data_IF_533461184226
#
_entry.id   IF_533461184226
#
_cell.length_a   1.000
_cell.length_b   1.000
_cell.length_c   1.000
_cell.angle_alpha   90.00
_cell.angle_beta   90.00
_cell.angle_gamma   90.00
#
_symmetry.space_group_name_H-M   'P 1'
#
loop_
_entity.id
_entity.type
_entity.pdbx_description
1 polymer ?
#
# COMPACT_ATOMS: atom_id res chain seq x y z
N UNK A 1 14.93 -2.01 -0.43
CA UNK A 1 14.04 -2.75 0.72
C UNK A 1 12.27 -2.57 -0.08
N UNK A 2 11.85 -3.44 0.48
CA UNK A 2 10.29 -3.48 0.90
C UNK A 2 9.62 -3.20 1.61
N UNK A 3 8.99 -2.16 1.51
CA UNK A 3 8.07 -2.07 3.12
C UNK A 3 6.78 -2.22 2.81
N UNK A 4 6.15 -3.09 3.53
CA UNK A 4 5.12 -3.94 3.83
C UNK A 4 4.22 -3.08 4.97
N UNK A 5 2.75 -2.45 4.52
CA UNK A 5 2.21 -2.34 5.91
C UNK A 5 0.63 -2.51 5.28
N UNK A 6 0.05 -3.04 6.85
CA UNK A 6 -1.32 -3.09 6.96
C UNK A 6 -1.77 -1.60 7.68
N UNK A 7 -1.50 -0.77 7.77
CA UNK A 7 -1.85 0.47 8.83
C UNK A 7 -2.07 -0.25 10.32
N UNK A 8 -2.67 0.18 10.81
CA UNK A 8 -3.30 0.19 12.12
C UNK A 8 -4.35 -1.05 12.69
N UNK A 9 -4.64 -1.56 11.55
CA UNK A 9 -5.72 -2.48 11.28
C UNK A 9 -4.81 -4.10 11.11
N UNK A 10 -5.16 -4.83 10.40
CA UNK A 10 -4.59 -6.30 10.27
C UNK A 10 -5.14 -7.01 8.93
N UNK A 11 -4.22 -7.65 7.92
CA UNK A 11 -4.45 -8.36 6.86
C UNK A 11 -3.48 -9.39 6.70
N UNK A 12 -3.44 -10.70 7.20
CA UNK A 12 -2.76 -11.35 7.95
C UNK A 12 -2.35 -12.34 6.36
N UNK A 13 -3.53 -12.73 5.47
CA UNK A 13 -2.68 -13.14 4.15
C UNK A 13 -2.07 -12.20 3.50
N UNK A 14 -2.88 -11.18 3.48
CA UNK A 14 -1.01 -10.24 2.66
C UNK A 14 0.61 -10.72 3.47
N UNK A 15 0.50 -10.41 4.64
CA UNK A 15 1.65 -10.69 5.18
C UNK A 15 2.29 -12.14 5.50
N UNK A 16 1.20 -13.10 5.13
CA UNK A 16 1.65 -14.52 4.79
C UNK A 16 1.92 -14.56 3.49
N UNK A 17 1.69 -14.04 2.84
CA UNK A 17 2.29 -14.33 1.14
C UNK A 17 3.44 -13.64 0.78
N UNK A 18 3.86 -12.49 1.59
CA UNK A 18 4.86 -12.10 1.71
C UNK A 18 5.91 -12.99 2.13
N UNK A 19 5.51 -13.61 3.16
CA UNK A 19 6.48 -14.40 4.04
C UNK A 19 6.90 -15.70 3.32
N UNK A 20 6.01 -16.34 2.50
CA UNK A 20 6.09 -17.52 1.62
C UNK A 20 6.89 -16.66 0.54
N UNK A 21 7.21 -15.53 -0.22
CA UNK A 21 7.27 -15.20 -1.57
C UNK A 21 8.96 -14.99 -0.86
N UNK A 22 9.08 -14.64 -0.01
CA UNK A 22 10.44 -14.26 1.10
C UNK A 22 11.09 -15.70 0.78
N UNK A 23 10.56 -16.04 1.40
CA UNK A 23 10.99 -18.17 1.58
C UNK A 23 11.38 -18.58 0.64
N UNK A 24 10.56 -18.73 -0.39
CA UNK A 24 10.68 -18.97 -1.63
C UNK A 24 11.67 -18.28 -2.44
N UNK A 25 12.42 -17.35 -2.41
CA UNK A 25 13.19 -16.63 -2.54
C UNK A 25 12.87 -15.90 -4.71
N UNK A 26 11.49 -16.06 -4.20
CA UNK A 26 10.58 -15.09 -5.76
C UNK A 26 11.05 -13.37 -4.93
N UNK A 27 10.80 -13.14 -3.77
CA UNK A 27 11.17 -11.60 -3.42
C UNK A 27 12.50 -11.92 -2.65
N UNK A 28 13.78 -11.21 -3.27
CA UNK A 28 14.56 -11.09 -2.54
C UNK A 28 15.49 -10.38 -1.82
N UNK A 29 15.01 -8.95 -2.17
CA UNK A 29 14.77 -7.74 -1.11
C UNK A 29 14.74 -7.92 0.49
N UNK A 30 15.42 -7.20 0.92
CA UNK A 30 14.86 -7.09 2.41
C UNK A 30 13.94 -6.46 2.37
N UNK A 31 12.88 -7.10 3.62
CA UNK A 31 11.69 -6.59 3.94
C UNK A 31 10.85 -6.08 5.16
N UNK A 32 10.92 -4.79 5.51
CA UNK A 32 10.45 -4.45 6.61
C UNK A 32 9.04 -4.28 6.63
N UNK A 33 8.31 -4.89 7.59
CA UNK A 33 6.82 -4.70 8.02
C UNK A 33 5.92 -3.91 9.09
N UNK A 34 5.19 -3.31 8.75
CA UNK A 34 3.97 -2.99 9.98
C UNK A 34 2.82 -3.93 9.57
N UNK A 35 3.32 -4.62 10.88
CA UNK A 35 1.60 -5.73 10.70
C UNK A 35 0.30 -5.30 11.77
N UNK A 36 0.60 -3.99 12.43
CA UNK A 36 -0.95 -4.12 13.62
C UNK A 36 -1.08 -4.55 14.38
N UNK A 37 -2.66 -5.34 14.42
CA UNK A 37 -3.47 -5.73 14.94
C UNK A 37 -3.13 -7.28 14.67
N UNK A 38 -2.49 -8.12 13.25
CA UNK A 38 -2.30 -9.16 12.90
C UNK A 38 -2.25 -10.37 14.03
N UNK A 39 -2.78 -11.25 13.98
CA UNK A 39 -1.91 -12.39 14.17
C UNK A 39 -1.05 -13.76 13.23
N UNK A 40 -0.79 -13.35 12.34
CA UNK A 40 0.60 -14.18 11.36
C UNK A 40 1.68 -13.66 12.30
N UNK A 41 2.75 -14.01 12.15
CA UNK A 41 3.83 -13.75 12.53
C UNK A 41 4.87 -14.09 11.47
N UNK A 42 5.46 -13.45 10.48
CA UNK A 42 6.39 -13.17 9.44
C UNK A 42 7.75 -13.91 10.07
N UNK A 43 8.27 -14.61 9.48
CA UNK A 43 10.08 -15.64 10.03
C UNK A 43 10.89 -15.48 9.27
N UNK A 44 10.51 -14.85 7.81
CA UNK A 44 11.68 -14.59 6.56
C UNK A 44 11.45 -12.94 6.58
N UNK A 45 11.25 -12.14 7.41
CA UNK A 45 11.48 -10.78 7.68
C UNK A 45 10.98 -9.87 8.76
N UNK A 46 11.93 -8.79 8.95
CA UNK A 46 11.63 -7.63 9.69
C UNK A 46 9.90 -7.55 10.20
N UNK A 47 10.13 -7.58 11.34
CA UNK A 47 8.23 -6.69 11.46
C UNK A 47 8.43 -6.11 12.77
N UNK A 48 7.54 -4.72 12.68
CA UNK A 48 6.76 -4.32 13.96
C UNK A 48 5.45 -3.92 13.86
N UNK A 49 4.61 -3.78 14.89
CA UNK A 49 3.28 -3.90 15.00
C UNK A 49 3.18 -2.51 14.61
N UNK A 50 3.12 -1.27 15.21
CA UNK A 50 2.57 -0.05 15.13
C UNK A 50 3.89 0.98 14.92
N UNK A 51 4.64 2.07 13.85
CA UNK A 51 5.59 3.00 13.73
C UNK A 51 5.13 4.19 14.00
N UNK A 52 5.32 4.85 14.58
CA UNK A 52 4.70 6.52 15.02
C UNK A 52 5.10 7.67 13.89
N UNK A 53 6.29 7.11 13.44
CA UNK A 53 6.68 7.65 12.06
C UNK A 53 6.98 6.71 11.27
N UNK A 54 6.43 7.50 9.21
CA UNK A 54 6.46 6.25 8.43
C UNK A 54 7.54 6.96 7.84
N UNK A 55 8.24 7.91 7.67
CA UNK A 55 9.27 8.85 6.75
C UNK A 55 10.13 8.15 6.89
N UNK A 56 10.89 7.28 7.53
CA UNK A 56 12.15 6.70 7.52
C UNK A 56 11.90 5.44 6.87
N UNK A 57 10.98 4.58 6.93
CA UNK A 57 10.43 3.59 5.97
C UNK A 57 10.13 4.38 4.86
N UNK A 58 9.24 5.33 4.61
CA UNK A 58 9.06 5.23 3.12
C UNK A 58 10.33 5.70 2.34
N UNK A 59 11.55 6.54 3.06
CA UNK A 59 12.90 7.03 2.59
C UNK A 59 13.62 5.97 2.20
N UNK A 60 13.40 4.95 3.00
CA UNK A 60 14.50 3.07 2.34
C UNK A 60 14.00 2.64 1.22
N UNK A 61 12.37 2.62 1.08
CA UNK A 61 11.95 1.61 0.28
C UNK A 61 11.68 2.07 -1.06
N UNK A 62 12.82 0.76 -1.69
CA UNK A 62 12.34 1.21 -3.29
C UNK A 62 10.63 0.90 -3.75
N UNK A 63 9.92 -0.05 -2.75
CA UNK A 63 8.59 -0.26 -3.15
C UNK A 63 7.63 -0.20 -2.04
N UNK A 64 6.70 0.33 -2.01
CA UNK A 64 5.90 0.16 -0.69
C UNK A 64 4.58 -0.76 -0.96
N UNK A 65 4.34 -1.43 -0.29
CA UNK A 65 3.12 -2.57 -0.47
C UNK A 65 2.08 -2.66 0.84
N UNK A 66 1.37 -1.95 0.75
CA UNK A 66 -0.35 -1.42 1.27
C UNK A 66 -1.41 -2.32 0.83
N UNK A 67 -1.93 -2.41 2.33
CA UNK A 67 -3.62 -3.08 2.40
C UNK A 67 -4.61 -2.10 2.04
N UNK A 68 -4.01 -0.72 1.75
CA UNK A 68 -5.36 0.12 0.73
C UNK A 68 -6.07 1.16 2.24
N UNK A 69 -5.04 1.06 2.83
CA UNK A 69 -5.47 2.29 4.01
C UNK A 69 -5.84 3.59 3.49
N UNK A 70 -6.76 4.15 3.71
CA UNK A 70 -6.88 5.64 2.41
C UNK A 70 -5.59 6.61 3.28
N UNK A 71 -5.21 6.78 4.04
CA UNK A 71 -4.59 7.96 4.83
C UNK A 71 -2.94 6.69 3.87
N UNK A 72 -2.78 6.17 3.92
CA UNK A 72 -1.16 5.85 3.47
C UNK A 72 -1.10 5.81 2.08
N UNK A 73 -2.28 5.50 1.40
CA UNK A 73 -2.65 5.86 0.06
C UNK A 73 -2.20 6.99 -0.90
N UNK A 74 -3.14 8.18 0.05
CA UNK A 74 -3.18 9.13 -0.67
C UNK A 74 -1.36 9.84 0.15
N UNK A 75 -1.16 9.75 0.80
CA UNK A 75 0.46 10.06 1.43
C UNK A 75 1.08 9.71 0.56
N UNK A 76 1.16 8.36 0.18
CA UNK A 76 2.30 7.82 -0.59
C UNK A 76 2.14 8.25 -1.79
N UNK A 77 1.22 7.96 -2.53
CA UNK A 77 0.79 8.76 -3.91
C UNK A 77 1.14 10.32 -4.20
N UNK A 78 0.34 11.25 -3.51
CA UNK A 78 1.26 12.78 -3.45
C UNK A 78 2.62 12.98 -3.17
N UNK A 79 3.74 11.88 -2.77
CA UNK A 79 4.83 11.83 -2.45
C UNK A 79 5.79 11.40 -3.58
N UNK A 80 4.38 11.08 -4.58
CA UNK A 80 5.47 10.27 -5.62
C UNK A 80 6.38 9.10 -5.27
N UNK A 81 5.53 8.10 -4.59
CA UNK A 81 6.55 6.71 -4.12
C UNK A 81 5.57 5.54 -5.32
N UNK A 82 6.66 4.61 -5.33
CA UNK A 82 5.93 3.88 -5.63
C UNK A 82 5.31 2.42 -4.83
N UNK A 83 3.89 2.56 -4.59
CA UNK A 83 2.82 2.14 -3.86
C UNK A 83 2.19 1.06 -5.45
N UNK A 84 2.41 -0.43 -4.29
CA UNK A 84 1.48 -1.08 -4.80
C UNK A 84 0.22 -1.58 -3.72
N UNK A 85 -1.16 -1.20 -4.10
CA UNK A 85 -1.88 -1.14 -3.39
C UNK A 85 -2.58 -2.73 -3.65
N UNK A 86 -2.79 -3.35 -2.03
CA UNK A 86 -3.09 -5.04 -2.37
C UNK A 86 -4.82 -5.05 -1.62
N UNK A 87 -5.66 -4.99 -2.42
CA UNK A 87 -7.44 -5.34 -2.18
C UNK A 87 -7.20 -6.31 -1.35
N UNK A 88 -8.18 -5.73 0.28
CA UNK A 88 -8.24 -6.92 1.53
C UNK A 88 -10.38 -6.62 1.12
N UNK A 89 -10.45 -7.27 0.66
CA UNK A 89 -11.93 -7.93 0.11
C UNK A 89 -12.87 -7.57 1.45
N UNK A 90 -12.27 -8.02 2.82
CA UNK A 90 -13.21 -8.44 4.29
C UNK A 90 -13.27 -6.72 4.75
N UNK A 91 -12.01 -5.78 4.29
CA UNK A 91 -12.31 -4.89 5.31
C UNK A 91 -12.90 -3.45 4.16
N UNK A 92 -12.36 -3.40 2.72
CA UNK A 92 -12.26 -2.45 2.28
C UNK A 92 -13.70 -2.41 2.00
N UNK A 93 -14.37 -1.04 2.45
CA UNK A 93 -15.83 -0.24 1.50
C UNK A 93 -15.38 0.34 0.27
N UNK A 94 -16.80 0.56 -0.38
CA UNK A 94 -16.75 0.69 -1.95
C UNK A 94 -15.87 2.19 -2.09
N UNK A 95 -15.60 3.23 -1.24
CA UNK A 95 -15.25 4.66 -1.17
C UNK A 95 -13.93 4.31 -1.87
N UNK A 96 -13.12 3.51 -0.60
CA UNK A 96 -11.74 3.11 -1.10
C UNK A 96 -11.51 2.50 -2.40
N UNK A 97 -11.92 1.70 -2.48
CA UNK A 97 -11.91 0.73 -3.84
C UNK A 97 -12.06 1.82 -5.39
N UNK A 98 -12.89 2.84 -4.60
CA UNK A 98 -12.83 4.01 -5.50
C UNK A 98 -11.76 4.82 -5.84
N UNK A 99 -11.19 5.09 -4.94
CA UNK A 99 -10.22 5.72 -4.52
C UNK A 99 -8.58 5.15 -5.20
N UNK A 100 -8.68 3.77 -4.90
CA UNK A 100 -7.74 3.11 -5.55
C UNK A 100 -7.60 3.22 -6.89
N UNK A 101 -9.23 2.52 -7.69
CA UNK A 101 -9.15 2.50 -9.35
C UNK A 101 -8.56 4.01 -9.60
N UNK A 102 -9.22 5.44 -9.27
CA UNK A 102 -9.28 6.34 -9.82
C UNK A 102 -7.52 6.42 -10.31
N UNK A 103 -6.66 6.32 -9.03
CA UNK A 103 -5.60 6.50 -8.79
C UNK A 103 -4.62 5.30 -9.95
N UNK A 104 -4.97 4.24 -9.30
CA UNK A 104 -4.36 3.33 -10.50
C UNK A 104 -4.69 3.39 -11.71
N UNK A 105 -5.68 4.19 -12.35
CA UNK A 105 -6.51 4.15 -14.05
C UNK A 105 -5.11 5.83 -14.15
N UNK A 106 -4.96 6.60 -13.13
CA UNK A 106 -4.27 7.93 -13.59
C UNK A 106 -2.85 7.83 -13.51
N UNK A 107 -2.37 6.36 -12.82
CA UNK A 107 -0.80 6.09 -13.04
C UNK A 107 0.02 6.61 -11.81
N UNK A 108 -0.79 6.70 -10.90
CA UNK A 108 -0.15 6.82 -9.33
C UNK A 108 0.06 6.13 -8.29
N UNK A 109 0.21 4.78 -8.82
CA UNK A 109 0.03 3.21 -8.29
C UNK A 109 0.02 1.89 -8.96
N UNK A 110 -0.02 1.27 -8.42
CA UNK A 110 -0.16 -0.20 -8.90
C UNK A 110 -1.00 -1.10 -7.67
N UNK A 111 -2.48 -1.13 -8.79
CA UNK A 111 -3.13 -2.15 -7.97
C UNK A 111 -3.82 -3.29 -7.91
N UNK A 112 -3.18 -4.20 -7.14
CA UNK A 112 -2.49 -5.61 -7.15
C UNK A 112 -4.21 -6.42 -6.15
N UNK A 113 -5.35 -6.29 -7.29
CA UNK A 113 -6.60 -7.42 -7.01
C UNK A 113 -6.32 -8.82 -6.41
N UNK A 114 -5.27 -9.40 -6.55
CA UNK A 114 -4.67 -10.97 -6.02
C UNK A 114 -3.86 -11.21 -5.92
N UNK A 115 -3.63 -11.41 -4.45
CA UNK A 115 -2.72 -12.21 -4.29
C UNK A 115 -1.78 -12.86 -4.97
N UNK A 116 -2.02 -13.60 -5.83
CA UNK A 116 -1.31 -14.81 -6.35
C UNK A 116 -0.68 -13.57 -7.48
N UNK A 117 -0.85 -12.44 -7.96
CA UNK A 117 -0.30 -11.37 -8.35
C UNK A 117 0.72 -10.49 -7.79
N UNK A 118 0.55 -10.48 -6.81
CA UNK A 118 1.81 -9.62 -5.81
C UNK A 118 3.01 -9.38 -6.62
N UNK A 119 3.68 -10.95 -7.14
CA UNK A 119 5.11 -10.97 -7.53
C UNK A 119 5.08 -9.99 -8.49
N UNK A 120 4.28 -10.04 -9.56
CA UNK A 120 4.16 -9.20 -10.80
C UNK A 120 4.11 -8.09 -10.83
N UNK A 121 3.26 -7.61 -9.69
CA UNK A 121 2.52 -6.04 -9.40
C UNK A 121 3.64 -5.36 -9.02
N UNK A 122 4.47 -5.95 -7.78
CA UNK A 122 5.71 -5.62 -7.12
C UNK A 122 6.81 -4.97 -8.69
N UNK A 123 6.90 -5.62 -9.11
CA UNK A 123 7.83 -5.56 -10.44
C UNK A 123 7.44 -4.38 -11.21
N UNK A 124 6.22 -4.58 -11.55
CA UNK A 124 5.24 -3.84 -11.85
C UNK A 124 5.49 -2.28 -12.03
N UNK A 125 5.68 -2.26 -10.60
CA UNK A 125 5.52 -0.76 -9.61
C UNK A 125 7.28 -0.32 -9.55
N UNK A 126 8.10 -1.33 -9.54
CA UNK A 126 9.60 -0.97 -9.74
C UNK A 126 10.38 -0.49 -11.10
N UNK A 127 9.39 -0.85 -12.22
CA UNK A 127 9.61 -0.85 -13.92
C UNK A 127 8.83 1.06 -14.02
N UNK A 128 7.50 0.98 -13.73
CA UNK A 128 7.02 2.20 -13.70
C UNK A 128 7.23 3.17 -13.33
N UNK A 129 7.30 4.42 -14.17
CA UNK A 129 7.40 5.95 -13.74
C UNK A 129 6.03 5.92 -12.86
N UNK A 130 6.03 5.86 -11.79
CA UNK A 130 4.48 6.21 -11.17
C UNK A 130 4.41 8.07 -10.59
N UNK A 131 3.30 8.89 -11.07
CA UNK A 131 3.27 10.06 -11.59
C UNK A 131 2.81 10.47 -10.40
N UNK A 132 3.39 11.60 -9.18
CA UNK A 132 2.99 12.15 -8.31
C UNK A 132 1.58 12.43 -8.39
N UNK A 133 0.53 12.63 -7.06
CA UNK A 133 -0.23 12.54 -7.20
C UNK A 133 -0.90 13.92 -6.81
N UNK A 134 -1.03 15.10 -7.58
CA UNK A 134 -1.44 16.33 -7.55
C UNK A 134 -2.85 16.62 -6.93
N UNK A 135 -3.13 17.54 -6.01
CA UNK A 135 -4.53 18.03 -5.69
C UNK A 135 -4.92 19.17 -5.80
N UNK A 136 -4.12 19.87 -6.61
CA UNK A 136 -4.65 21.59 -6.82
C UNK A 136 -5.75 21.83 -7.53
N UNK A 137 -6.17 20.50 -7.75
CA UNK A 137 -7.58 20.53 -9.19
C UNK A 137 -8.53 20.50 -7.57
N UNK A 138 -9.65 21.42 -7.82
CA UNK A 138 -10.67 21.45 -6.57
C UNK A 138 -11.60 19.92 -6.79
N UNK A 139 -11.59 19.95 -8.03
CA UNK A 139 -12.71 18.30 -8.30
C UNK A 139 -12.04 17.59 -7.59
N UNK A 140 -10.54 17.07 -7.77
CA UNK A 140 -10.03 15.84 -6.90
C UNK A 140 -9.45 16.03 -5.37
N UNK A 141 -9.64 17.35 -4.97
CA UNK A 141 -9.76 17.90 -3.53
C UNK A 141 -11.24 17.29 -2.80
N UNK A 142 -12.09 18.08 -3.53
CA UNK A 142 -13.47 17.01 -3.13
C UNK A 142 -14.10 15.93 -3.19
N UNK A 143 -13.60 15.64 -4.27
CA UNK A 143 -13.43 13.88 -4.36
C UNK A 143 -12.89 13.20 -3.07
N UNK A 144 -11.87 13.46 -3.23
CA UNK A 144 -10.25 13.04 -1.84
C UNK A 144 -11.29 13.01 -0.59
N UNK A 145 -11.97 14.52 -0.30
CA UNK A 145 -12.35 14.82 1.09
C UNK A 145 -14.01 13.79 1.43
N UNK A 146 -14.95 13.96 -0.01
CA UNK A 146 -16.05 13.05 0.64
C UNK A 146 -15.47 11.71 0.64
N UNK A 147 -14.71 11.10 -0.35
CA UNK A 147 -14.39 9.58 0.15
C UNK A 147 -13.83 9.24 1.70
N UNK A 148 -12.98 10.42 2.10
CA UNK A 148 -12.44 10.17 3.41
C UNK A 148 -13.58 10.30 4.43
N UNK A 149 -14.86 10.73 4.08
CA UNK A 149 -16.04 11.04 5.08
C UNK A 149 -15.70 12.27 5.55
N UNK A 150 -14.86 13.61 5.31
CA UNK A 150 -15.01 14.78 5.88
C UNK A 150 -15.59 15.47 4.98
N UNK A 151 -16.79 15.67 5.43
CA UNK A 151 -17.84 16.50 5.17
C UNK A 151 -17.39 17.77 6.05
N UNK A 152 -17.00 19.15 4.78
CA UNK A 152 -16.91 20.36 4.94
C UNK A 152 -18.37 20.73 5.23
N UNK A 153 -18.55 21.31 7.03
CA UNK A 153 -19.47 21.86 7.38
C UNK A 153 -19.60 23.36 6.44
#
# INVERSE_FOLDING_TARGET
MIFLTVGTSHFDALVKEMDDLAESGTVTESILAQIGTGTYIPRNFRYIRLLRNLNRAYAMADVIVSAGGAGTTIECTTRGLKLVVVENKSVMEGHQIQLIEELNRRGHLVWCRNLNELPHCIELAKKTDLKPFVTDAPRAHKIILNLLGTSEC
#
